data_IF_105222694090
#
_entry.id   IF_105222694090
#
_cell.length_a   1.000
_cell.length_b   1.000
_cell.length_c   1.000
_cell.angle_alpha   90.00
_cell.angle_beta   90.00
_cell.angle_gamma   90.00
#
_symmetry.space_group_name_H-M   'P 1'
#
loop_
_entity.id
_entity.type
_entity.pdbx_description
1 polymer ?
#
# COMPACT_ATOMS: atom_id res chain seq x y z
N UNK A 1 20.42 -8.69 2.76
CA UNK A 1 19.50 -9.66 2.00
C UNK A 1 18.55 -9.69 3.36
N UNK A 2 17.48 -9.49 3.62
CA UNK A 2 16.40 -9.95 2.41
C UNK A 2 14.84 -8.72 2.49
N UNK A 3 15.74 -7.59 1.93
CA UNK A 3 14.75 -6.40 1.91
C UNK A 3 13.52 -6.37 1.04
N UNK A 4 13.87 -6.71 -0.09
CA UNK A 4 13.01 -6.87 -1.00
C UNK A 4 11.70 -7.92 -1.33
N UNK A 5 12.09 -8.96 -0.58
CA UNK A 5 11.08 -10.40 -0.21
C UNK A 5 10.57 -9.49 0.61
N UNK A 6 10.95 -9.10 1.52
CA UNK A 6 9.90 -8.34 3.31
C UNK A 6 8.96 -7.29 2.39
N UNK A 7 9.70 -6.30 1.34
CA UNK A 7 8.36 -5.49 0.91
C UNK A 7 7.74 -6.20 0.02
N UNK A 8 7.89 -7.38 -1.17
CA UNK A 8 7.43 -7.68 -1.98
C UNK A 8 5.83 -8.49 -0.90
N UNK A 9 6.35 -9.43 -0.13
CA UNK A 9 5.57 -9.95 1.20
C UNK A 9 4.45 -9.03 1.68
N UNK A 10 4.48 -8.06 1.89
CA UNK A 10 4.33 -6.90 2.84
C UNK A 10 2.89 -6.59 1.66
N UNK A 11 3.43 -6.10 0.33
CA UNK A 11 2.73 -5.86 -0.55
C UNK A 11 1.48 -6.79 -1.15
N UNK A 12 2.14 -8.14 -1.30
CA UNK A 12 1.20 -9.49 -1.88
C UNK A 12 -0.05 -9.34 -0.49
N UNK A 13 0.86 -9.00 0.87
CA UNK A 13 -0.83 -9.30 2.18
C UNK A 13 -1.75 -8.20 1.78
N UNK A 14 -1.29 -7.09 1.23
CA UNK A 14 -1.97 -6.14 1.30
C UNK A 14 -3.50 -6.35 0.11
N UNK A 15 -2.78 -6.70 -1.08
CA UNK A 15 -3.05 -6.72 -2.20
C UNK A 15 -4.43 -7.91 -2.16
N UNK A 16 -3.62 -9.45 -1.36
CA UNK A 16 -4.60 -10.19 -1.38
C UNK A 16 -6.13 -10.25 -0.12
N UNK A 17 -5.50 -9.53 0.86
CA UNK A 17 -6.81 -9.47 1.92
C UNK A 17 -7.18 -8.38 2.41
N UNK A 18 -6.90 -7.24 1.26
CA UNK A 18 -7.46 -6.03 1.60
C UNK A 18 -8.81 -5.82 0.52
N UNK A 19 -9.98 -5.11 0.57
CA UNK A 19 -10.83 -5.18 -0.22
C UNK A 19 -10.27 -3.76 -1.30
N UNK A 20 -10.61 -3.81 -2.56
CA UNK A 20 -9.88 -2.75 -3.11
C UNK A 20 -10.55 -1.46 -2.48
N UNK A 21 -11.27 -1.02 -2.15
CA UNK A 21 -11.49 0.07 -1.31
C UNK A 21 -10.75 0.90 -0.07
N UNK A 22 -10.27 -0.59 0.52
CA UNK A 22 -9.25 -0.31 1.64
C UNK A 22 -8.24 0.16 1.00
N UNK A 23 -7.58 -0.66 0.30
CA UNK A 23 -6.45 -0.21 -0.99
C UNK A 23 -6.20 1.12 -1.45
N UNK A 24 -7.35 1.94 -1.90
CA UNK A 24 -7.62 2.96 -2.50
C UNK A 24 -7.30 4.18 -1.11
N UNK A 25 -8.15 3.61 -0.13
CA UNK A 25 -8.04 4.60 1.16
C UNK A 25 -6.06 4.42 1.97
N UNK A 26 -5.61 3.68 1.90
CA UNK A 26 -4.43 3.70 1.96
C UNK A 26 -3.57 4.45 1.27
N UNK A 27 -3.55 4.41 -0.06
CA UNK A 27 -3.02 4.94 -1.14
C UNK A 27 -3.19 6.65 -1.23
N UNK A 28 -4.67 6.69 -0.38
CA UNK A 28 -4.90 8.16 -0.71
C UNK A 28 -4.01 8.41 0.96
N UNK A 29 -4.19 8.06 1.66
CA UNK A 29 -3.46 8.53 2.93
C UNK A 29 -2.42 8.61 3.13
N UNK A 30 -1.28 7.74 2.36
CA UNK A 30 -0.05 8.17 2.48
C UNK A 30 0.30 9.04 0.99
N UNK A 31 -0.30 9.37 -0.05
CA UNK A 31 -0.42 10.59 -0.84
C UNK A 31 -0.19 12.07 -0.33
N UNK A 32 -1.47 11.76 1.02
CA UNK A 32 -1.79 13.56 1.71
C UNK A 32 -0.62 13.41 2.94
N UNK A 33 0.39 13.95 2.83
CA UNK A 33 1.40 14.51 4.04
C UNK A 33 0.81 14.68 5.35
N UNK A 34 -0.33 15.62 4.84
CA UNK A 34 -0.97 15.95 6.53
C UNK A 34 -2.05 14.99 7.25
N UNK A 35 -1.94 13.33 6.44
CA UNK A 35 -2.40 12.15 6.57
C UNK A 35 -1.93 12.33 7.87
N UNK A 36 -2.44 11.71 9.15
CA UNK A 36 -1.87 10.87 10.60
C UNK A 36 -1.73 9.43 10.67
N UNK A 37 -3.11 8.76 9.49
CA UNK A 37 -2.12 7.87 9.33
C UNK A 37 -1.57 7.28 8.30
N UNK A 38 -0.83 7.81 7.32
CA UNK A 38 -0.06 7.97 6.46
C UNK A 38 1.31 7.99 7.37
N UNK A 39 1.46 9.23 8.12
CA UNK A 39 2.52 9.58 9.34
C UNK A 39 2.78 8.57 9.87
N UNK A 40 1.59 7.59 10.84
CA UNK A 40 2.20 6.52 11.40
C UNK A 40 2.24 5.04 10.78
N UNK A 41 1.78 5.18 10.30
CA UNK A 41 2.47 3.79 9.49
C UNK A 41 4.15 3.80 9.20
N UNK A 42 4.63 2.52 9.71
CA UNK A 42 5.33 1.49 9.52
C UNK A 42 6.85 1.98 7.91
N UNK A 43 8.06 2.76 8.91
CA UNK A 43 8.53 2.98 7.52
C UNK A 43 8.72 1.51 6.58
N UNK A 44 8.55 0.28 6.81
CA UNK A 44 8.73 -0.71 5.86
C UNK A 44 7.42 -0.83 5.20
N UNK A 45 6.23 -0.51 5.83
CA UNK A 45 5.05 -0.42 4.88
C UNK A 45 4.72 0.49 3.69
N UNK A 46 5.47 1.79 4.47
CA UNK A 46 5.31 3.26 3.16
C UNK A 46 6.42 2.42 1.70
N UNK A 47 7.92 1.87 2.23
CA UNK A 47 8.76 1.44 1.34
C UNK A 47 8.06 0.37 0.78
N UNK A 48 7.40 -0.58 1.17
CA UNK A 48 6.48 -1.72 0.42
C UNK A 48 5.61 -1.24 -0.94
N UNK A 49 4.78 -0.27 -0.16
CA UNK A 49 4.09 0.53 -0.83
C UNK A 49 4.33 1.39 -1.87
N UNK A 50 5.43 1.76 -1.84
CA UNK A 50 6.16 2.60 -2.87
C UNK A 50 6.36 2.36 -3.69
N UNK A 51 7.05 0.76 -3.64
CA UNK A 51 7.83 -0.43 -4.51
C UNK A 51 6.88 -0.80 -5.44
N UNK A 52 5.31 -1.18 -4.83
CA UNK A 52 4.35 -2.16 -5.32
C UNK A 52 3.47 -1.40 -5.53
N UNK A 53 3.74 -0.12 -5.47
CA UNK A 53 2.43 1.31 -5.47
C UNK A 53 1.43 0.65 -6.81
N UNK A 54 1.89 0.17 -8.62
CA UNK A 54 1.16 -0.10 -9.39
C UNK A 54 0.33 -1.83 -9.08
N UNK A 55 0.68 -2.51 -8.14
CA UNK A 55 0.19 -3.68 -7.84
C UNK A 55 -0.56 -3.86 -7.03
N UNK A 56 -0.98 -2.62 -6.07
CA UNK A 56 -1.83 -2.25 -4.72
C UNK A 56 -3.25 -1.35 -5.39
N UNK A 57 -2.86 -0.83 -6.78
CA UNK A 57 -4.12 0.14 -7.30
C UNK A 57 -5.06 -0.68 -7.49
N UNK A 58 -6.18 -0.65 -7.07
CA UNK A 58 -7.23 -1.63 -7.45
C UNK A 58 -7.20 -1.38 -9.22
N UNK A 59 -7.65 -2.28 -10.07
CA UNK A 59 -8.50 -2.03 -11.34
C UNK A 59 -9.44 -1.33 -11.08
N UNK A 60 -10.00 -0.45 -12.06
CA UNK A 60 -10.91 0.66 -12.14
C UNK A 60 -12.13 -0.17 -11.73
N UNK A 61 -12.82 -0.33 -11.28
CA UNK A 61 -14.15 -1.05 -11.78
C UNK A 61 -14.72 0.03 -12.75
N UNK A 62 -15.13 -0.16 -14.00
CA UNK A 62 -15.67 0.06 -14.64
C UNK A 62 -17.33 -0.20 -13.93
N UNK A 63 -17.97 1.54 -13.85
CA UNK A 63 -19.81 0.96 -13.23
C UNK A 63 -20.52 0.27 -14.46
#
# INVERSE_FOLDING_TARGET
PDREEALSGIAEHIRRFWEPRMRRALLAALDDPSSAAGQRAAPIVRDAIAAHRASLEPAATSA
#
